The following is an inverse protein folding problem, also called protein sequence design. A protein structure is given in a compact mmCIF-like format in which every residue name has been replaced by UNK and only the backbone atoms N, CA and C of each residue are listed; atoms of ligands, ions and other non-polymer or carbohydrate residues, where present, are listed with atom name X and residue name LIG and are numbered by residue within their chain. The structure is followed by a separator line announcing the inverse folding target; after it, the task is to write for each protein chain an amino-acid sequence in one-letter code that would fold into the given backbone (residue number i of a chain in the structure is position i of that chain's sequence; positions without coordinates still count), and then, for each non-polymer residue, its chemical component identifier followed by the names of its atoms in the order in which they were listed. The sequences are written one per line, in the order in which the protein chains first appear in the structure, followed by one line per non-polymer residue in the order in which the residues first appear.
data_IF_690205861887
#
_entry.id   IF_690205861887
#
_cell.length_a   1.000
_cell.length_b   1.000
_cell.length_c   1.000
_cell.angle_alpha   90.00
_cell.angle_beta   90.00
_cell.angle_gamma   90.00
#
_symmetry.space_group_name_H-M   'P 1'
#
loop_
_entity.id
_entity.type
_entity.pdbx_description
1 polymer ?
#
# COMPACT_ATOMS: atom_id res chain seq x y z
N UNK A 1 -23.28 -7.73 7.57
CA UNK A 1 -22.66 -6.74 7.70
C UNK A 1 -21.11 -7.73 7.99
N UNK A 2 -20.37 -7.25 7.15
CA UNK A 2 -19.33 -7.41 6.60
C UNK A 2 -18.05 -7.46 8.29
N UNK A 3 -17.37 -8.75 8.94
CA UNK A 3 -17.06 -8.82 10.27
C UNK A 3 -15.40 -8.20 9.61
N UNK A 4 -15.20 -7.06 9.42
CA UNK A 4 -13.77 -6.63 9.23
C UNK A 4 -13.05 -6.54 10.41
N UNK A 5 -11.71 -7.27 10.42
CA UNK A 5 -11.34 -6.69 11.87
C UNK A 5 -10.77 -5.39 11.80
N UNK A 6 -10.96 -5.01 13.00
CA UNK A 6 -10.43 -3.43 13.31
C UNK A 6 -9.46 -3.67 14.46
N UNK A 7 -8.08 -2.88 14.78
CA UNK A 7 -7.49 -2.80 15.63
C UNK A 7 -7.10 -1.53 16.15
N UNK A 8 -7.40 -1.04 16.84
CA UNK A 8 -7.15 0.21 17.72
C UNK A 8 -5.84 0.13 17.85
N UNK A 9 -4.58 1.37 17.70
CA UNK A 9 -3.46 1.78 18.55
C UNK A 9 -3.37 2.76 18.52
N UNK A 10 -2.49 3.06 20.02
CA UNK A 10 -2.54 4.15 20.82
C UNK A 10 -0.85 5.01 20.16
N UNK A 11 -1.23 6.10 19.45
CA UNK A 11 0.13 6.84 19.52
C UNK A 11 0.32 8.66 20.38
N UNK A 12 0.86 7.92 21.09
CA UNK A 12 1.05 8.92 22.36
C UNK A 12 -0.59 9.50 22.89
N UNK A 13 -0.69 10.67 22.96
CA UNK A 13 -2.14 11.41 22.78
C UNK A 13 -3.49 10.93 21.94
N UNK A 14 -3.39 10.41 21.12
CA UNK A 14 -3.97 10.29 19.77
C UNK A 14 -4.11 9.07 19.74
N UNK A 15 -5.64 8.21 19.36
CA UNK A 15 -5.80 6.98 18.73
C UNK A 15 -5.99 6.64 17.52
N UNK A 16 -5.08 5.57 16.77
CA UNK A 16 -5.59 5.68 15.33
C UNK A 16 -6.43 4.08 15.26
N UNK A 17 -7.38 4.44 14.49
CA UNK A 17 -8.15 2.58 14.26
C UNK A 17 -7.89 2.26 12.86
N UNK A 18 -6.87 0.54 12.67
CA UNK A 18 -6.58 0.42 11.51
C UNK A 18 -8.00 -0.66 11.41
N UNK A 19 -8.11 -0.89 10.19
CA UNK A 19 -9.13 -1.94 9.54
C UNK A 19 -8.62 -2.35 8.57
N UNK A 20 -9.12 -3.48 8.41
CA UNK A 20 -9.04 -4.71 7.41
C UNK A 20 -9.79 -4.12 6.66
N UNK A 21 -9.49 -4.15 5.04
CA UNK A 21 -9.41 -4.30 3.67
C UNK A 21 -10.82 -5.37 3.13
N UNK A 22 -11.82 -5.14 2.91
CA UNK A 22 -12.57 -5.64 1.76
C UNK A 22 -11.91 -5.88 0.58
N UNK A 23 -12.22 -7.15 -0.24
CA UNK A 23 -11.86 -7.54 -1.42
C UNK A 23 -12.29 -6.25 -2.42
N UNK A 24 -13.30 -5.54 -2.28
CA UNK A 24 -13.95 -4.50 -3.12
C UNK A 24 -13.18 -3.20 -3.04
N UNK A 25 -12.49 -2.78 -1.76
CA UNK A 25 -11.48 -1.99 -1.18
C UNK A 25 -10.30 -2.56 -1.82
N UNK A 26 -9.71 -3.49 -1.55
CA UNK A 26 -8.32 -3.71 -2.34
C UNK A 26 -8.80 -3.32 -3.83
N UNK A 27 -9.67 -4.43 -4.39
CA UNK A 27 -9.74 -3.95 -5.89
C UNK A 27 -9.67 -2.29 -6.19
N UNK A 28 -10.19 -1.27 -5.60
CA UNK A 28 -10.44 -0.01 -5.36
C UNK A 28 -9.16 0.77 -5.82
N UNK A 29 -8.14 -0.17 -4.43
CA UNK A 29 -6.89 0.77 -3.98
C UNK A 29 -5.79 0.26 -5.22
N UNK A 30 -5.67 -0.95 -5.77
CA UNK A 30 -4.99 -1.65 -6.87
C UNK A 30 -5.59 -0.37 -8.11
N UNK A 31 -6.53 -0.02 -8.46
CA UNK A 31 -6.99 0.40 -9.67
C UNK A 31 -6.55 1.93 -9.47
N UNK A 32 -6.27 2.62 -8.44
CA UNK A 32 -5.71 3.68 -7.84
C UNK A 32 -4.23 4.16 -8.30
N UNK A 33 -3.65 2.96 -7.55
CA UNK A 33 -2.28 2.68 -7.62
C UNK A 33 -2.05 2.81 -9.40
N UNK A 34 -2.84 2.20 -10.13
CA UNK A 34 -2.26 1.91 -11.43
C UNK A 34 -2.56 2.94 -12.40
N UNK A 35 -3.62 3.67 -11.85
CA UNK A 35 -3.81 5.28 -12.20
C UNK A 35 -2.65 6.62 -11.49
N UNK A 36 -2.10 6.10 -10.86
CA UNK A 36 -0.94 6.75 -10.81
C UNK A 36 -0.96 7.89 -10.22
N UNK A 37 -0.86 8.72 -8.64
CA UNK A 37 -0.32 10.43 -8.93
C UNK A 37 0.83 9.73 -8.14
N UNK A 38 1.42 10.08 -9.10
CA UNK A 38 3.07 10.56 -8.92
C UNK A 38 3.44 11.70 -8.45
N UNK A 39 2.74 12.97 -7.84
CA UNK A 39 3.33 14.16 -7.91
C UNK A 39 3.79 14.14 -6.11
N UNK A 40 3.30 13.07 -5.51
CA UNK A 40 4.22 13.53 -4.04
C UNK A 40 5.52 12.38 -3.53
N UNK A 41 6.76 12.54 -3.56
CA UNK A 41 7.73 11.37 -3.56
C UNK A 41 7.81 10.87 -2.18
N UNK A 42 7.05 12.31 -1.13
CA UNK A 42 7.43 11.60 0.42
C UNK A 42 6.49 10.65 0.64
N UNK A 43 5.71 10.77 0.55
CA UNK A 43 3.77 10.15 0.43
C UNK A 43 4.14 8.86 -0.38
N UNK A 44 5.03 8.30 -1.12
CA UNK A 44 5.38 7.38 -2.31
C UNK A 44 6.50 6.66 -1.44
N UNK A 45 7.73 7.62 -0.77
CA UNK A 45 9.00 6.63 -0.44
C UNK A 45 9.23 6.45 0.79
N UNK A 46 8.13 7.07 1.73
CA UNK A 46 8.75 7.08 3.52
C UNK A 46 8.26 5.63 3.81
N UNK A 47 7.32 4.75 3.24
CA UNK A 47 7.25 4.02 3.69
C UNK A 47 7.61 2.67 2.55
N UNK A 48 7.80 1.20 3.26
CA UNK A 48 8.87 0.48 2.16
C UNK A 48 7.45 -0.29 1.44
N UNK A 49 6.24 -0.50 1.73
CA UNK A 49 5.08 -1.25 0.52
C UNK A 49 4.00 -0.31 0.50
N UNK A 50 3.79 0.74 0.96
CA UNK A 50 2.98 1.36 0.52
C UNK A 50 3.05 2.80 0.78
N UNK A 51 1.91 3.60 0.37
CA UNK A 51 2.18 5.39 0.28
C UNK A 51 1.27 5.79 1.46
N UNK A 52 1.17 7.09 1.55
CA UNK A 52 0.25 7.95 2.93
C UNK A 52 -0.66 7.57 2.54
N UNK A 53 -1.28 8.06 1.35
CA UNK A 53 -2.62 7.87 0.89
C UNK A 53 -3.21 6.26 0.67
N UNK A 54 -2.57 5.52 0.70
CA UNK A 54 -3.20 4.09 0.57
C UNK A 54 -3.10 3.66 2.26
N UNK A 55 -2.27 4.59 3.30
CA UNK A 55 -2.35 4.29 4.91
C UNK A 55 -3.33 4.62 5.27
N UNK A 56 -4.36 6.08 4.57
CA UNK A 56 -5.45 6.68 5.04
C UNK A 56 -6.72 5.85 4.41
N UNK A 57 -6.94 5.24 3.36
CA UNK A 57 -7.93 4.67 3.17
C UNK A 57 -7.79 3.26 4.72
N UNK A 58 -6.85 2.60 4.78
CA UNK A 58 -7.02 1.56 5.73
C UNK A 58 -6.67 1.86 6.90
N UNK A 59 -6.63 3.10 7.33
CA UNK A 59 -6.85 3.70 8.88
C UNK A 59 -8.28 4.94 8.83
N UNK A 60 -8.41 5.49 10.02
CA UNK A 60 -9.11 6.52 10.63
C UNK A 60 -8.49 7.62 10.56
N UNK A 61 -7.13 7.84 9.77
CA UNK A 61 -5.98 8.85 9.57
C UNK A 61 -6.73 9.96 8.81
N UNK A 62 -7.02 11.29 8.10
CA UNK A 62 -7.26 12.04 6.91
C UNK A 62 -5.27 12.40 6.75
N UNK A 63 -5.30 12.94 5.72
CA UNK A 63 -4.02 12.72 4.59
C UNK A 63 -3.32 14.11 6.11
N UNK A 64 -3.92 15.22 5.99
CA UNK A 64 -3.43 16.67 7.03
C UNK A 64 -3.03 15.99 8.48
N UNK A 65 -3.49 15.21 9.05
CA UNK A 65 -3.15 14.26 10.24
C UNK A 65 -2.17 12.96 9.54
N UNK A 66 -1.68 12.46 8.90
CA UNK A 66 -0.58 11.64 8.09
C UNK A 66 0.49 12.73 8.54
N UNK A 67 0.47 14.18 7.86
CA UNK A 67 1.94 14.70 7.58
C UNK A 67 2.13 15.32 8.89
N UNK A 68 1.02 15.68 9.36
CA UNK A 68 1.69 15.64 11.46
C UNK A 68 2.51 14.81 12.32
N UNK A 69 2.23 13.71 11.85
CA UNK A 69 2.72 12.82 12.56
C UNK A 69 4.36 12.65 11.95
N UNK A 70 4.79 11.94 13.08
CA UNK A 70 6.88 11.83 12.83
C UNK A 70 6.78 10.43 11.81
N UNK A 71 7.86 10.36 11.37
CA UNK A 71 8.08 8.69 11.29
C UNK A 71 8.45 7.78 11.55
N UNK A 72 8.55 7.86 12.71
CA UNK A 72 8.20 6.34 13.92
C UNK A 72 7.15 6.26 14.29
N UNK A 73 6.19 7.25 14.30
CA UNK A 73 4.58 7.18 14.31
C UNK A 73 3.94 6.17 13.76
N UNK A 74 4.15 7.24 11.85
CA UNK A 74 3.71 6.23 10.62
C UNK A 74 4.19 4.58 10.74
N UNK A 75 5.54 4.47 10.92
CA UNK A 75 5.96 3.28 11.34
C UNK A 75 4.98 2.44 12.07
N UNK A 76 4.78 3.10 13.38
CA UNK A 76 3.84 2.05 14.02
C UNK A 76 2.44 1.46 13.89
N UNK A 77 1.75 2.63 12.57
CA UNK A 77 0.48 3.21 12.24
C UNK A 77 0.78 1.28 10.84
N UNK A 78 1.81 2.01 10.37
CA UNK A 78 2.01 0.89 9.00
C UNK A 78 2.20 -0.66 9.83
N UNK A 79 2.91 -0.79 10.54
CA UNK A 79 3.33 -2.54 11.31
C UNK A 79 1.69 -2.64 12.14
N UNK A 80 1.04 -1.86 11.90
CA UNK A 80 -0.22 -2.36 12.60
C UNK A 80 -1.36 -2.52 11.52
N UNK A 81 -1.29 -1.71 10.53
CA UNK A 81 -1.78 -2.10 9.13
C UNK A 81 -1.41 -3.51 8.63
N UNK A 82 -0.40 -3.35 8.41
CA UNK A 82 0.43 -4.78 7.92
C UNK A 82 -0.14 -6.02 8.70
N UNK A 83 -0.26 -6.00 10.04
CA UNK A 83 -0.94 -7.25 10.97
C UNK A 83 -1.95 -7.53 10.09
N UNK A 84 -3.07 -6.91 9.98
CA UNK A 84 -4.47 -6.06 10.03
C UNK A 84 -5.24 -7.17 8.39
N UNK A 85 -4.03 -6.20 7.53
CA UNK A 85 -4.10 -6.44 6.19
C UNK A 85 -3.18 -7.35 5.63
N UNK A 86 -2.68 -8.30 6.25
CA UNK A 86 -1.62 -9.36 5.51
C UNK A 86 -2.07 -9.74 4.27
N UNK A 87 -3.24 -10.40 3.64
CA UNK A 87 -4.06 -11.08 2.80
C UNK A 87 -3.51 -9.78 1.84
N UNK A 88 -3.85 -8.27 2.00
CA UNK A 88 -3.59 -7.57 1.03
C UNK A 88 -2.14 -7.34 0.72
N UNK A 89 -0.99 -7.22 1.69
CA UNK A 89 0.20 -7.50 1.47
C UNK A 89 0.72 -8.80 0.50
N UNK A 90 0.43 -9.78 1.16
CA UNK A 90 0.82 -11.00 0.09
C UNK A 90 0.17 -10.67 -1.23
N UNK A 91 -0.82 -10.56 -1.01
CA UNK A 91 -1.32 -10.38 -3.07
C UNK A 91 -0.23 -9.36 -3.55
N UNK A 92 -0.37 -8.06 -3.03
CA UNK A 92 0.33 -6.82 -3.82
C UNK A 92 2.09 -8.09 -4.20
N UNK A 93 2.71 -8.52 -3.55
CA UNK A 93 3.81 -9.19 -3.21
C UNK A 93 3.37 -9.60 -4.85
N UNK A 94 2.87 -10.81 -4.37
CA UNK A 94 2.36 -11.48 -5.71
C UNK A 94 2.16 -10.97 -7.14
N UNK A 95 1.40 -9.71 -7.23
CA UNK A 95 1.14 -8.98 -8.02
C UNK A 95 2.46 -8.12 -9.00
N UNK A 96 3.21 -7.90 -8.06
CA UNK A 96 4.81 -7.07 -8.28
C UNK A 96 5.81 -8.40 -8.70
N UNK A 97 5.89 -9.31 -8.17
CA UNK A 97 6.24 -10.38 -8.64
C UNK A 97 6.29 -10.69 -10.21
N UNK A 98 4.68 -11.31 -10.54
CA UNK A 98 4.01 -11.70 -11.33
C UNK A 98 4.46 -10.48 -12.72
N UNK A 99 4.19 -9.16 -12.11
CA UNK A 99 4.52 -7.99 -12.75
C UNK A 99 6.12 -7.75 -13.70
N UNK A 100 6.91 -7.65 -12.42
CA UNK A 100 8.24 -8.58 -12.86
C UNK A 100 8.99 -9.44 -13.78
N UNK A 101 8.01 -10.70 -13.62
CA UNK A 101 8.51 -12.06 -14.54
C UNK A 101 7.54 -11.16 -15.99
N UNK A 102 6.52 -10.66 -16.02
CA UNK A 102 5.69 -10.35 -17.69
C UNK A 102 6.47 -9.88 -18.32
N UNK A 103 7.68 -8.05 -17.39
CA UNK A 103 8.58 -7.44 -18.18
C UNK A 103 9.65 -8.15 -18.06
N UNK A 104 10.22 -9.05 -17.41
CA UNK A 104 11.20 -9.59 -17.71
C UNK A 104 11.24 -10.27 -19.28
N UNK A 105 9.99 -11.35 -19.34
CA UNK A 105 9.79 -11.81 -21.14
C UNK A 105 9.42 -10.89 -21.63
N UNK A 106 8.85 -9.64 -21.91
CA UNK A 106 8.56 -8.58 -22.78
C UNK A 106 10.14 -8.02 -23.33
N UNK A 107 10.76 -7.93 -22.56
CA UNK A 107 12.73 -7.30 -22.77
C UNK A 107 13.36 -8.47 -23.50
N UNK A 108 13.21 -10.00 -23.21
CA UNK A 108 14.17 -11.10 -23.78
C UNK A 108 13.55 -11.40 -25.23
N UNK A 109 11.99 -10.87 -25.46
CA UNK A 109 11.10 -11.29 -26.66
C UNK A 109 11.72 -10.45 -27.92
N UNK A 110 12.39 -8.85 -27.32
CA UNK A 110 12.77 -7.94 -28.07
C UNK A 110 14.39 -8.10 -28.51
N UNK A 111 15.37 -9.00 -28.26
CA UNK A 111 16.30 -9.24 -28.57
C UNK A 111 16.48 -10.37 -29.89
N UNK A 112 15.49 -11.11 -30.51
CA UNK A 112 15.11 -11.86 -31.20
C UNK A 112 15.13 -11.32 -32.52
N UNK A 113 14.87 -10.08 -32.84
CA UNK A 113 15.09 -9.60 -34.19
C UNK A 113 15.76 -8.90 -34.51
N UNK A 114 16.84 -8.43 -34.78
CA UNK A 114 18.20 -8.18 -34.58
C UNK A 114 18.73 -9.11 -35.28
N UNK A 115 18.97 -10.12 -36.30
CA UNK A 115 19.95 -10.31 -37.16
C UNK A 115 20.02 -10.52 -38.17
N UNK A 116 20.58 -9.72 -39.14
CA UNK A 116 20.64 -9.38 -40.40
C UNK A 116 20.90 -10.73 -41.89
#
# INVERSE_FOLDING_TARGET
MSMALTKTIPLGEISVEVRELTVGEIRHLLKMMAEGDSSDVISSTLLPEISLTELALMTDLDVDQLDDLAPSQLRKVFEATREVNTDFFVLRERIVEVGKQVLGKLSEGSKETLVP
#
